data_IF_047515785287
#
_entry.id   IF_047515785287
#
_cell.length_a   1.000
_cell.length_b   1.000
_cell.length_c   1.000
_cell.angle_alpha   90.00
_cell.angle_beta   90.00
_cell.angle_gamma   90.00
#
_symmetry.space_group_name_H-M   'P 1'
#
loop_
_entity.id
_entity.type
_entity.pdbx_description
1 polymer ?
#
# COMPACT_ATOMS: atom_id res chain seq x y z
N UNK A 1 14.76 35.77 -11.98
CA UNK A 1 15.36 34.03 -11.72
C UNK A 1 15.07 33.90 -10.52
N UNK A 2 13.42 33.41 -10.59
CA UNK A 2 12.88 32.87 -8.79
C UNK A 2 13.33 31.39 -8.60
N UNK A 3 13.60 31.13 -7.47
CA UNK A 3 13.79 29.84 -7.26
C UNK A 3 12.35 28.80 -7.41
N UNK A 4 12.79 27.97 -7.83
CA UNK A 4 11.32 26.78 -7.74
C UNK A 4 10.97 26.79 -6.05
N UNK A 5 9.84 27.10 -6.17
CA UNK A 5 9.19 26.98 -4.75
C UNK A 5 9.27 25.43 -4.16
N UNK A 6 10.25 25.63 -3.33
CA UNK A 6 9.91 23.69 -2.59
C UNK A 6 8.92 23.19 -1.99
N UNK A 7 8.38 22.21 -2.62
CA UNK A 7 7.36 21.95 -2.74
C UNK A 7 6.51 22.00 -0.77
N UNK A 8 5.70 22.66 -0.86
CA UNK A 8 5.21 22.66 0.63
C UNK A 8 5.02 21.68 1.23
N UNK A 9 5.10 21.00 2.52
CA UNK A 9 5.26 20.28 3.39
C UNK A 9 3.53 19.72 3.25
N UNK A 10 3.64 18.19 2.86
CA UNK A 10 2.14 18.04 2.65
C UNK A 10 1.29 18.42 4.25
N UNK A 11 -0.13 19.51 3.70
CA UNK A 11 -0.91 19.96 5.00
C UNK A 11 -1.24 18.99 5.57
N UNK A 12 -1.10 19.54 6.59
CA UNK A 12 -1.54 18.35 7.90
C UNK A 12 -2.93 17.88 7.69
N UNK A 13 -4.02 18.52 6.99
CA UNK A 13 -5.45 18.44 6.84
C UNK A 13 -5.14 17.49 5.89
N UNK A 14 -4.20 16.86 4.60
CA UNK A 14 -4.08 16.02 3.50
C UNK A 14 -3.32 14.54 4.24
N UNK A 15 -2.42 14.61 4.90
CA UNK A 15 -1.54 13.87 5.77
C UNK A 15 -2.43 12.59 6.46
N UNK A 16 -3.13 13.71 7.32
CA UNK A 16 -4.31 12.62 8.31
C UNK A 16 -5.43 12.34 6.98
N UNK A 17 -5.85 12.78 5.89
CA UNK A 17 -6.55 12.00 4.72
C UNK A 17 -6.09 10.84 4.12
N UNK A 18 -5.26 10.88 3.72
CA UNK A 18 -3.97 10.29 3.35
C UNK A 18 -4.01 8.75 4.58
N UNK A 19 -3.98 9.16 5.53
CA UNK A 19 -3.62 7.61 6.93
C UNK A 19 -4.99 7.32 7.33
N UNK A 20 -5.92 7.74 7.40
CA UNK A 20 -7.09 7.32 7.17
C UNK A 20 -7.76 6.64 6.15
N UNK A 21 -7.17 7.32 4.95
CA UNK A 21 -7.97 6.23 3.34
C UNK A 21 -6.87 4.68 3.64
N UNK A 22 -6.22 4.05 4.14
CA UNK A 22 -5.14 3.60 3.74
C UNK A 22 -5.94 2.22 4.10
N UNK A 23 -5.14 1.35 2.91
CA UNK A 23 -6.54 0.22 2.41
C UNK A 23 -6.24 -0.91 4.22
N UNK A 24 -7.18 -1.62 4.79
CA UNK A 24 -6.71 -2.03 5.76
C UNK A 24 -5.64 -3.11 5.90
N UNK A 25 -5.86 -4.03 4.24
CA UNK A 25 -4.50 -4.75 4.31
C UNK A 25 -3.07 -4.27 4.51
N UNK A 26 -2.91 -3.42 4.26
CA UNK A 26 -1.73 -2.39 4.37
C UNK A 26 -1.20 -2.00 5.83
N UNK A 27 -2.05 -2.61 6.77
CA UNK A 27 -1.58 -1.95 8.43
C UNK A 27 -1.09 -3.16 9.07
N UNK A 28 -1.33 -4.50 8.41
CA UNK A 28 -0.30 -5.81 8.54
C UNK A 28 0.96 -5.88 7.89
N UNK A 29 1.90 -6.52 8.68
CA UNK A 29 3.08 -7.39 7.51
C UNK A 29 2.73 -8.08 6.89
N UNK A 30 2.70 -8.16 5.94
CA UNK A 30 2.42 -9.10 4.75
C UNK A 30 3.28 -10.63 5.12
N UNK A 31 2.33 -11.87 5.33
CA UNK A 31 3.53 -13.25 5.65
C UNK A 31 4.23 -13.85 4.49
N UNK A 32 3.58 -13.25 2.93
CA UNK A 32 4.24 -13.77 2.28
C UNK A 32 5.68 -13.51 1.54
N UNK A 33 5.61 -11.76 2.06
CA UNK A 33 6.96 -11.24 1.48
C UNK A 33 7.51 -10.16 2.79
N UNK A 34 6.90 -10.38 3.46
CA UNK A 34 7.59 -9.78 4.93
C UNK A 34 7.49 -8.09 4.81
N UNK A 35 7.02 -7.66 3.88
CA UNK A 35 6.80 -6.22 3.59
C UNK A 35 6.33 -5.78 5.03
N UNK A 36 6.94 -4.36 5.76
CA UNK A 36 6.15 -3.84 6.94
C UNK A 36 4.74 -3.55 7.10
N UNK A 37 3.87 -2.97 7.95
CA UNK A 37 3.03 -2.19 7.29
C UNK A 37 2.72 -0.81 7.02
N UNK A 38 2.16 -0.69 6.23
CA UNK A 38 1.82 1.05 5.54
C UNK A 38 2.70 0.87 4.13
N UNK A 39 3.82 -0.15 3.46
CA UNK A 39 4.36 -0.39 2.62
C UNK A 39 3.37 -1.34 1.38
N UNK A 40 3.74 -1.22 0.54
CA UNK A 40 3.04 -1.92 -0.59
C UNK A 40 3.75 -3.34 -0.94
N UNK A 41 3.15 -4.44 -1.12
CA UNK A 41 3.65 -5.23 -1.14
C UNK A 41 4.36 -5.29 -3.02
N UNK A 42 5.68 -6.05 -2.55
CA UNK A 42 6.63 -6.48 -4.47
C UNK A 42 6.45 -7.52 -4.93
N UNK A 43 6.58 -7.91 -5.95
CA UNK A 43 6.55 -8.96 -6.29
C UNK A 43 8.54 -9.29 -6.75
N UNK A 44 8.30 -10.68 -6.95
CA UNK A 44 9.81 -11.31 -6.89
C UNK A 44 10.92 -10.70 -7.69
N UNK A 45 10.41 -9.76 -9.02
CA UNK A 45 11.22 -8.83 -9.96
C UNK A 45 11.82 -8.10 -9.24
N UNK A 46 10.85 -7.41 -7.76
CA UNK A 46 11.08 -6.00 -7.31
C UNK A 46 10.29 -5.09 -7.79
N UNK A 47 9.47 -4.89 -8.54
CA UNK A 47 7.86 -4.42 -8.92
C UNK A 47 6.86 -3.94 -7.81
N UNK A 48 6.54 -2.95 -7.35
CA UNK A 48 5.57 -2.60 -6.57
C UNK A 48 4.27 -3.46 -7.06
N UNK A 49 3.91 -4.04 -6.35
CA UNK A 49 2.39 -4.64 -6.41
C UNK A 49 1.41 -3.56 -6.17
N UNK A 50 0.31 -2.72 -7.54
CA UNK A 50 -0.94 -2.52 -7.30
C UNK A 50 -2.34 -2.68 -6.20
N UNK A 51 -1.97 -4.43 -5.70
CA UNK A 51 -2.63 -4.87 -4.64
C UNK A 51 -1.69 -5.87 -3.76
N UNK A 52 -2.10 -5.60 -2.61
CA UNK A 52 -1.33 -6.38 -1.60
C UNK A 52 -1.40 -8.35 -1.64
N UNK A 53 -0.48 -8.92 -1.60
CA UNK A 53 -0.60 -10.48 -1.77
C UNK A 53 -2.17 -10.81 -0.75
N UNK A 54 -2.20 -11.67 -1.60
CA UNK A 54 -3.95 -12.65 -0.76
C UNK A 54 -3.74 -12.58 0.82
N UNK A 55 -2.37 -13.58 0.80
CA UNK A 55 -1.93 -13.69 2.90
C UNK A 55 -1.70 -12.03 3.39
N UNK A 56 -1.86 -11.64 2.82
CA UNK A 56 -2.23 -10.28 3.93
C UNK A 56 -3.22 -9.73 3.92
N UNK A 57 -4.37 -9.58 2.72
CA UNK A 57 -5.72 -9.94 3.39
C UNK A 57 -6.61 -10.29 4.24
N UNK A 58 -5.38 -12.29 4.16
CA UNK A 58 -6.16 -13.20 5.60
C UNK A 58 -5.22 -12.66 6.82
N UNK A 59 -4.19 -12.37 6.83
CA UNK A 59 -3.27 -12.14 8.07
C UNK A 59 -4.12 -10.86 8.30
N UNK A 60 -4.82 -10.07 8.16
CA UNK A 60 -5.67 -8.52 8.20
C UNK A 60 -6.96 -8.91 8.66
N UNK A 61 -7.63 -10.03 8.73
CA UNK A 61 -9.10 -10.36 8.77
C UNK A 61 -9.88 -10.05 8.02
N UNK A 62 -9.76 -9.43 6.23
CA UNK A 62 -10.27 -9.63 5.25
C UNK A 62 -10.97 -9.93 4.66
N UNK A 63 -11.84 -9.79 3.77
CA UNK A 63 -12.40 -11.48 2.90
C UNK A 63 -11.02 -10.67 1.60
N UNK A 64 -9.87 -11.51 1.63
CA UNK A 64 -9.50 -11.31 0.41
C UNK A 64 -10.63 -11.20 -0.74
N UNK A 65 -9.99 -9.88 -1.52
CA UNK A 65 -10.48 -9.49 -2.56
C UNK A 65 -10.05 -10.30 -3.63
N UNK A 66 -11.43 -11.03 -3.69
CA UNK A 66 -11.40 -11.62 -5.42
C UNK A 66 -10.72 -10.77 -6.61
N UNK A 67 -9.28 -11.09 -6.71
CA UNK A 67 -8.68 -10.74 -7.98
C UNK A 67 -8.18 -11.86 -8.54
N UNK A 68 -9.40 -12.64 -9.62
CA UNK A 68 -8.61 -13.81 -10.18
C UNK A 68 -7.79 -12.42 -11.09
N UNK A 69 -6.53 -12.32 -11.14
CA UNK A 69 -5.51 -12.04 -12.04
C UNK A 69 -5.20 -13.34 -12.62
N UNK A 70 -6.10 -14.38 -12.91
CA UNK A 70 -5.94 -15.22 -14.00
C UNK A 70 -6.08 -14.43 -15.38
N UNK A 71 -5.05 -13.94 -15.71
CA UNK A 71 -4.53 -13.45 -17.14
C UNK A 71 -4.01 -14.92 -18.07
N UNK A 72 -4.40 -15.30 -19.28
CA UNK A 72 -4.07 -16.60 -19.99
C UNK A 72 -2.44 -17.46 -19.87
#
# INVERSE_FOLDING_TARGET
MTPASQGEPCPPSLRETIRRNKPPALQVTCPHCHTPPGQPCRAASGRLLHQAHATRYEAAGLPTRLTTDTGP
#
